data_IF_280810388440
#
_entry.id   IF_280810388440
#
_cell.length_a   1.000
_cell.length_b   1.000
_cell.length_c   1.000
_cell.angle_alpha   90.00
_cell.angle_beta   90.00
_cell.angle_gamma   90.00
#
_symmetry.space_group_name_H-M   'P 1'
#
loop_
_entity.id
_entity.type
_entity.pdbx_description
1 polymer ?
#
# COMPACT_ATOMS: atom_id res chain seq x y z
N UNK A 1 20.94 20.21 -5.49
CA UNK A 1 20.09 20.76 -6.79
C UNK A 1 18.18 20.87 -5.64
N UNK A 2 18.18 22.02 -6.95
CA UNK A 2 16.81 22.64 -6.96
C UNK A 2 15.42 21.61 -7.25
N UNK A 3 14.72 21.48 -6.66
CA UNK A 3 13.43 20.62 -6.82
C UNK A 3 12.31 20.67 -6.29
N UNK A 4 11.30 20.65 -6.88
CA UNK A 4 9.83 21.07 -6.91
C UNK A 4 9.08 19.63 -7.07
N UNK A 5 8.18 19.19 -6.03
CA UNK A 5 7.47 17.93 -5.84
C UNK A 5 6.16 18.85 -5.61
N UNK A 6 5.24 18.25 -6.73
CA UNK A 6 3.93 18.25 -7.07
C UNK A 6 3.40 17.67 -6.12
N UNK A 7 2.30 17.92 -5.71
CA UNK A 7 1.50 16.73 -5.03
C UNK A 7 1.81 15.96 -3.73
N UNK A 8 1.23 16.45 -2.46
CA UNK A 8 2.13 16.03 -1.10
C UNK A 8 1.44 15.06 -0.40
N UNK A 9 0.33 14.04 -1.51
CA UNK A 9 0.06 12.53 -1.15
C UNK A 9 1.46 11.81 -0.32
N UNK A 10 1.32 10.84 0.09
CA UNK A 10 1.97 9.68 0.89
C UNK A 10 3.30 9.44 -0.09
N UNK A 11 3.10 9.05 -1.86
CA UNK A 11 4.47 9.46 -2.37
C UNK A 11 5.23 10.77 -2.29
N UNK A 12 4.86 11.84 -2.14
CA UNK A 12 5.02 13.37 -2.95
C UNK A 12 5.61 13.47 -2.03
N UNK A 13 5.33 13.33 -0.41
CA UNK A 13 6.10 13.60 0.53
C UNK A 13 6.86 12.69 1.18
N UNK A 14 7.00 11.77 1.33
CA UNK A 14 8.08 10.72 1.54
C UNK A 14 9.10 11.15 0.12
N UNK A 15 8.74 11.20 -0.97
CA UNK A 15 9.90 11.80 -2.06
C UNK A 15 10.69 13.10 -1.98
N UNK A 16 9.86 14.30 -1.11
CA UNK A 16 10.34 15.30 -1.12
C UNK A 16 11.43 15.86 -0.19
N UNK A 17 10.64 14.57 1.03
CA UNK A 17 11.06 14.67 2.45
C UNK A 17 12.61 13.89 2.39
N UNK A 18 12.76 12.88 1.54
CA UNK A 18 14.27 11.99 1.15
C UNK A 18 14.99 12.71 0.36
N UNK A 19 14.30 13.16 -0.77
CA UNK A 19 15.20 14.04 -1.29
C UNK A 19 15.96 15.35 -0.93
N UNK A 20 15.25 16.17 -0.04
CA UNK A 20 15.84 16.83 0.93
C UNK A 20 16.75 16.39 1.99
N UNK A 21 16.87 15.20 2.51
CA UNK A 21 17.86 14.41 3.18
C UNK A 21 19.28 14.49 2.75
N UNK A 22 19.29 14.12 1.42
CA UNK A 22 20.48 14.20 0.60
C UNK A 22 21.12 15.38 0.04
N UNK A 23 20.62 16.71 0.96
CA UNK A 23 21.16 17.73 0.60
C UNK A 23 20.18 18.75 -0.38
N UNK A 24 19.40 18.26 -0.79
CA UNK A 24 18.68 19.21 -1.77
C UNK A 24 17.92 19.74 -1.47
N UNK A 25 17.81 21.11 -2.17
CA UNK A 25 16.83 22.38 -1.78
C UNK A 25 15.54 21.73 -2.68
N UNK A 26 14.51 21.23 -1.70
CA UNK A 26 13.19 20.47 -2.39
C UNK A 26 11.94 21.86 -1.94
N UNK A 27 10.59 22.07 -2.65
CA UNK A 27 9.77 22.60 -2.45
C UNK A 27 8.77 21.88 -2.64
N UNK A 28 7.68 21.43 -1.98
CA UNK A 28 6.37 20.51 -1.74
C UNK A 28 5.56 21.01 -2.26
N UNK A 29 4.11 21.16 -3.15
CA UNK A 29 3.66 22.00 -3.60
C UNK A 29 2.39 21.00 -3.36
N UNK A 30 1.22 21.69 -2.67
CA UNK A 30 -0.15 21.01 -3.13
C UNK A 30 -1.40 21.95 -2.81
N UNK A 31 -2.29 21.97 -3.80
CA UNK A 31 -3.45 22.43 -3.64
C UNK A 31 -4.33 22.88 -2.38
N UNK A 32 -4.01 22.24 -1.31
CA UNK A 32 -4.61 22.07 -0.33
C UNK A 32 -4.02 23.11 0.83
N UNK A 33 -4.32 24.56 0.81
CA UNK A 33 -4.14 25.31 1.66
C UNK A 33 -3.55 24.66 3.37
N UNK A 34 -4.90 24.26 4.07
CA UNK A 34 -5.12 23.85 5.24
C UNK A 34 -4.14 22.71 5.48
N UNK A 35 -3.35 21.37 4.30
CA UNK A 35 -2.35 20.72 4.33
C UNK A 35 -1.13 21.61 4.36
N UNK A 36 -0.88 22.22 3.77
CA UNK A 36 0.17 23.03 3.77
C UNK A 36 0.94 24.06 4.37
N UNK A 37 -0.58 24.64 4.66
CA UNK A 37 -0.40 25.38 6.57
C UNK A 37 -0.01 24.47 7.77
N UNK A 38 -0.52 23.06 8.06
CA UNK A 38 -0.10 21.87 8.73
C UNK A 38 1.23 21.63 8.50
N UNK A 39 1.55 21.27 7.21
CA UNK A 39 2.96 20.91 7.25
C UNK A 39 3.74 22.44 7.60
N UNK A 40 3.77 23.59 7.11
CA UNK A 40 4.90 24.77 7.69
C UNK A 40 5.07 24.87 9.25
N UNK A 41 3.61 24.39 9.58
CA UNK A 41 3.63 24.35 11.22
C UNK A 41 4.23 23.54 11.76
N UNK A 42 4.71 22.12 10.78
CA UNK A 42 6.29 20.85 11.31
C UNK A 42 4.96 19.86 11.34
N UNK A 43 3.82 19.62 11.05
CA UNK A 43 3.19 18.97 11.08
C UNK A 43 3.39 17.54 10.18
N UNK A 44 3.01 16.51 10.35
CA UNK A 44 3.22 15.94 9.32
C UNK A 44 1.86 14.65 8.72
N UNK A 45 0.82 14.90 7.81
CA UNK A 45 -0.33 14.59 7.66
C UNK A 45 -0.34 13.54 7.23
N UNK A 46 0.61 12.30 7.38
CA UNK A 46 0.63 11.01 6.99
C UNK A 46 0.92 10.51 7.70
N UNK A 47 1.05 9.37 8.18
CA UNK A 47 1.48 7.76 9.26
C UNK A 47 2.52 7.40 8.42
N UNK A 48 4.11 7.43 8.70
CA UNK A 48 4.95 6.79 7.89
C UNK A 48 6.23 6.88 9.22
N UNK A 49 6.38 5.25 9.57
CA UNK A 49 7.70 5.25 10.14
C UNK A 49 8.78 6.27 9.87
N UNK A 50 9.45 6.93 10.67
CA UNK A 50 10.63 7.60 10.03
C UNK A 50 10.58 8.41 9.76
N UNK A 51 9.53 8.69 9.30
CA UNK A 51 9.13 10.29 7.94
C UNK A 51 9.67 11.71 8.92
N UNK A 52 8.58 11.61 10.14
CA UNK A 52 8.80 12.51 11.43
C UNK A 52 10.22 12.99 11.55
N UNK A 53 10.81 12.16 11.57
CA UNK A 53 12.40 12.77 12.14
C UNK A 53 13.36 13.90 10.58
N UNK A 54 13.05 12.81 9.24
CA UNK A 54 13.85 13.47 8.45
C UNK A 54 12.73 14.86 8.19
N UNK A 55 11.55 14.79 8.42
CA UNK A 55 10.95 15.92 7.47
C UNK A 55 11.04 16.85 8.49
N UNK A 56 10.85 16.99 10.22
CA UNK A 56 11.45 18.05 10.75
C UNK A 56 12.98 18.82 10.55
N UNK A 57 13.83 17.50 10.46
CA UNK A 57 15.25 17.92 10.27
C UNK A 57 15.54 18.92 9.19
N UNK A 58 14.87 18.20 7.86
CA UNK A 58 15.36 18.83 6.77
C UNK A 58 14.79 20.66 6.94
N UNK A 59 13.32 20.63 7.43
CA UNK A 59 12.53 21.96 7.38
C UNK A 59 13.27 22.72 8.56
N UNK A 60 14.02 22.20 9.73
CA UNK A 60 15.38 23.21 10.62
C UNK A 60 16.86 23.41 9.58
N UNK A 61 16.90 23.00 8.36
CA UNK A 61 18.27 23.01 7.52
C UNK A 61 17.28 23.83 6.36
N UNK A 62 16.08 24.28 6.74
CA UNK A 62 15.89 25.04 5.31
C UNK A 62 15.55 24.56 3.94
N UNK A 63 16.14 23.15 4.10
CA UNK A 63 15.91 22.32 2.57
C UNK A 63 14.58 22.14 2.28
N UNK A 64 13.78 21.73 2.90
CA UNK A 64 12.01 21.37 2.34
C UNK A 64 11.27 22.33 3.12
N UNK A 65 10.72 22.98 1.79
CA UNK A 65 9.63 23.48 2.25
C UNK A 65 8.24 23.89 1.63
N UNK A 66 7.13 24.24 2.11
CA UNK A 66 5.97 24.21 1.52
C UNK A 66 5.47 25.15 0.98
N UNK A 67 4.46 24.96 -0.10
CA UNK A 67 3.57 26.27 -0.70
C UNK A 67 2.55 26.18 -1.46
N UNK A 68 1.43 26.40 -1.28
CA UNK A 68 0.71 26.69 -2.19
C UNK A 68 1.11 27.01 -4.12
N UNK A 69 1.72 28.10 -4.04
CA UNK A 69 2.42 29.05 -5.41
C UNK A 69 2.95 27.69 -6.59
N UNK A 70 2.54 27.46 -7.33
CA UNK A 70 2.56 26.56 -8.35
C UNK A 70 4.22 27.45 -8.89
N UNK A 71 3.94 28.23 -9.19
CA UNK A 71 4.81 28.95 -10.10
C UNK A 71 6.17 29.60 -10.06
N UNK A 72 6.44 29.72 -7.98
CA UNK A 72 7.46 30.13 -7.80
C UNK A 72 8.15 28.31 -7.51
N UNK A 73 7.72 27.61 -7.13
CA UNK A 73 8.28 26.00 -7.07
C UNK A 73 8.58 25.87 -8.82
N UNK A 74 8.21 25.92 -9.92
CA UNK A 74 8.50 25.69 -10.95
C UNK A 74 9.42 26.40 -11.65
N UNK A 75 9.51 28.02 -11.17
CA UNK A 75 10.82 28.64 -11.11
C UNK A 75 11.92 28.04 -10.93
N UNK A 76 12.48 28.16 -9.42
CA UNK A 76 13.24 27.69 -8.62
C UNK A 76 13.79 26.42 -8.99
N UNK A 77 12.78 25.20 -9.58
CA UNK A 77 13.62 24.07 -9.59
C UNK A 77 14.20 23.74 -11.10
N UNK A 78 15.19 22.48 -11.11
CA UNK A 78 15.74 22.07 -12.43
C UNK A 78 14.82 20.90 -12.24
N UNK A 79 13.96 20.05 -12.02
CA UNK A 79 13.38 18.67 -11.46
C UNK A 79 12.08 18.99 -11.12
N UNK A 80 11.30 18.83 -11.61
CA UNK A 80 9.67 18.90 -11.11
C UNK A 80 9.00 17.05 -11.03
N UNK A 81 9.42 16.64 -10.07
CA UNK A 81 8.55 15.57 -9.71
C UNK A 81 6.84 15.82 -9.78
N UNK A 82 6.10 14.96 -10.75
CA UNK A 82 4.95 15.00 -10.18
C UNK A 82 4.77 13.73 -9.65
N UNK A 83 3.54 13.71 -8.35
CA UNK A 83 3.56 12.96 -7.33
C UNK A 83 1.94 13.29 -7.10
N UNK A 84 0.96 12.67 -8.16
CA UNK A 84 -0.09 13.21 -7.95
C UNK A 84 -0.86 12.17 -8.29
N UNK A 85 -2.20 11.99 -7.40
CA UNK A 85 -3.59 11.15 -7.39
C UNK A 85 -3.90 10.64 -9.01
N UNK A 86 -3.67 9.35 -9.08
CA UNK A 86 -4.42 8.63 -10.26
C UNK A 86 -5.42 7.74 -9.98
N UNK A 87 -6.60 7.82 -9.10
CA UNK A 87 -7.78 7.13 -8.83
C UNK A 87 -7.82 6.65 -10.01
N UNK A 88 -9.10 4.97 -9.43
CA UNK A 88 -9.71 4.52 -10.56
C UNK A 88 -10.91 5.36 -11.04
N UNK A 89 -10.95 5.59 -12.25
CA UNK A 89 -12.46 5.74 -12.96
C UNK A 89 -13.66 4.45 -12.89
N UNK A 90 -14.81 5.24 -13.14
CA UNK A 90 -15.59 4.13 -12.90
C UNK A 90 -15.71 3.06 -14.19
N UNK A 91 -14.64 3.20 -14.66
CA UNK A 91 -14.61 2.24 -15.56
C UNK A 91 -13.51 0.96 -15.34
N UNK A 92 -12.75 1.51 -14.12
CA UNK A 92 -11.79 0.70 -13.30
C UNK A 92 -9.73 1.17 -14.24
N UNK A 93 -10.03 2.67 -15.32
CA UNK A 93 -8.93 2.99 -15.93
C UNK A 93 -8.23 3.97 -15.11
N UNK A 94 -6.76 4.44 -14.99
CA UNK A 94 -6.54 5.15 -13.95
C UNK A 94 -7.13 6.94 -14.65
N UNK A 95 -7.62 7.71 -13.89
CA UNK A 95 -7.76 9.01 -14.12
C UNK A 95 -6.51 9.89 -14.22
N UNK A 96 -6.27 10.06 -15.71
CA UNK A 96 -4.81 11.25 -15.98
C UNK A 96 -5.24 12.62 -15.61
N UNK A 97 -6.62 13.18 -15.22
CA UNK A 97 -6.80 14.72 -15.11
C UNK A 97 -5.75 15.37 -14.38
N UNK A 98 -5.61 14.93 -13.11
CA UNK A 98 -4.55 15.69 -12.26
C UNK A 98 -3.15 15.47 -12.97
N UNK A 99 -2.59 14.82 -13.89
CA UNK A 99 -1.69 14.67 -13.83
C UNK A 99 -1.56 15.25 -15.72
N UNK A 100 -2.13 15.26 -16.18
CA UNK A 100 -2.69 16.24 -17.91
C UNK A 100 -2.71 18.00 -17.51
N UNK A 101 -3.73 17.82 -16.03
CA UNK A 101 -4.05 19.12 -15.28
C UNK A 101 -2.64 20.10 -15.22
N UNK A 102 -2.15 19.45 -14.16
CA UNK A 102 -0.31 19.74 -13.57
C UNK A 102 0.20 20.47 -14.61
N UNK A 103 0.82 19.28 -15.53
CA UNK A 103 1.45 19.46 -16.95
C UNK A 103 0.88 20.38 -17.86
N UNK A 104 0.02 20.66 -18.15
CA UNK A 104 -0.67 22.16 -18.77
C UNK A 104 -0.46 23.34 -17.63
N UNK A 105 -0.44 23.53 -16.51
CA UNK A 105 -0.28 24.68 -15.58
C UNK A 105 1.50 25.10 -15.66
N UNK A 106 2.26 23.80 -15.14
CA UNK A 106 3.60 23.65 -15.40
C UNK A 106 4.00 24.24 -16.86
N UNK A 107 3.34 23.60 -17.62
CA UNK A 107 4.18 24.08 -18.96
C UNK A 107 4.03 25.94 -19.31
N UNK A 108 2.61 26.67 -19.45
CA UNK A 108 2.67 27.53 -18.91
C UNK A 108 3.56 28.68 -18.19
N UNK A 109 4.52 28.38 -17.12
CA UNK A 109 5.40 28.28 -15.88
C UNK A 109 6.77 28.49 -16.46
N UNK A 110 6.85 27.20 -17.31
CA UNK A 110 8.32 27.26 -17.31
C UNK A 110 9.14 28.50 -18.33
N UNK A 111 10.47 28.83 -17.95
CA UNK A 111 11.18 29.55 -19.32
C UNK A 111 12.49 28.57 -19.43
N UNK A 112 12.62 28.22 -18.65
CA UNK A 112 14.28 27.62 -19.21
C UNK A 112 14.26 26.21 -19.20
N UNK A 113 15.06 25.15 -19.71
CA UNK A 113 14.88 23.47 -20.05
C UNK A 113 15.12 23.40 -18.07
N UNK A 114 13.62 22.28 -18.48
CA UNK A 114 13.33 21.54 -16.92
C UNK A 114 13.42 19.81 -17.14
N UNK A 115 13.61 19.31 -16.15
CA UNK A 115 13.15 17.26 -16.26
C UNK A 115 11.92 17.83 -15.59
N UNK A 116 10.77 16.95 -16.41
CA UNK A 116 9.71 16.54 -15.76
C UNK A 116 9.66 15.28 -15.49
N UNK A 117 9.51 14.59 -14.39
CA UNK A 117 9.32 13.42 -13.42
C UNK A 117 7.81 13.19 -13.27
N UNK A 118 7.28 12.24 -14.37
CA UNK A 118 5.85 11.15 -13.65
C UNK A 118 6.55 10.10 -12.60
N UNK A 119 6.54 10.77 -11.25
CA UNK A 119 6.66 9.89 -10.23
C UNK A 119 5.26 8.72 -10.13
N UNK A 120 3.77 9.32 -9.77
CA UNK A 120 2.98 8.34 -9.66
C UNK A 120 2.95 7.43 -10.62
N UNK A 121 2.13 6.45 -10.36
CA UNK A 121 1.35 4.95 -10.99
C UNK A 121 0.77 5.07 -11.92
N UNK A 122 1.04 4.91 -13.58
CA UNK A 122 0.21 5.91 -14.35
C UNK A 122 0.26 4.45 -15.47
N UNK A 123 -0.79 4.48 -16.64
CA UNK A 123 -0.70 3.39 -17.32
C UNK A 123 0.28 4.11 -19.23
N UNK A 124 0.49 3.14 -19.54
CA UNK A 124 1.50 3.13 -20.56
C UNK A 124 1.15 3.91 -21.56
N UNK A 125 1.79 4.58 -22.00
CA UNK A 125 1.59 5.97 -22.48
C UNK A 125 1.73 7.03 -22.04
N UNK A 126 1.63 7.22 -20.55
CA UNK A 126 1.02 8.82 -20.41
C UNK A 126 2.67 9.49 -20.55
N UNK A 127 3.21 9.02 -20.42
CA UNK A 127 4.59 9.88 -20.78
C UNK A 127 4.55 10.64 -22.08
N UNK A 128 3.75 10.23 -23.17
CA UNK A 128 3.70 10.38 -24.28
C UNK A 128 2.89 11.77 -24.49
N UNK A 129 1.52 11.67 -23.26
CA UNK A 129 0.76 12.59 -23.44
C UNK A 129 0.69 13.35 -22.71
N UNK A 130 2.30 13.70 -21.54
CA UNK A 130 2.67 14.54 -21.09
C UNK A 130 3.61 15.16 -21.93
N UNK A 131 4.29 14.66 -22.48
CA UNK A 131 4.80 15.27 -23.70
C UNK A 131 4.15 16.09 -24.52
N UNK A 132 3.27 15.88 -25.50
CA UNK A 132 2.09 16.70 -26.13
C UNK A 132 1.21 17.71 -25.43
N UNK A 133 0.99 17.68 -24.12
CA UNK A 133 0.86 18.55 -23.03
C UNK A 133 1.75 19.87 -23.23
N UNK A 134 3.18 19.74 -23.14
CA UNK A 134 3.86 20.52 -23.11
C UNK A 134 4.36 21.20 -24.74
N UNK A 135 4.40 20.17 -25.34
CA UNK A 135 4.79 20.49 -27.16
C UNK A 135 3.29 21.55 -27.26
N UNK A 136 2.43 21.66 -27.13
CA UNK A 136 1.13 22.25 -27.11
C UNK A 136 1.26 23.33 -26.47
N UNK A 137 1.81 24.02 -25.29
CA UNK A 137 1.71 24.70 -24.81
C UNK A 137 3.37 25.68 -24.36
N UNK A 138 4.23 24.96 -24.50
CA UNK A 138 5.39 26.23 -24.58
C UNK A 138 6.47 25.39 -25.92
N UNK A 139 7.44 26.59 -26.07
CA UNK A 139 8.19 26.37 -26.84
C UNK A 139 9.51 25.81 -25.91
N UNK A 140 9.63 26.14 -24.97
CA UNK A 140 10.38 25.92 -23.85
C UNK A 140 11.49 24.06 -24.03
N UNK A 141 12.12 24.06 -24.59
CA UNK A 141 12.49 22.12 -24.03
C UNK A 141 12.38 21.93 -22.66
N UNK A 142 11.83 20.89 -22.78
CA UNK A 142 11.62 19.55 -21.41
C UNK A 142 11.22 18.04 -21.91
N UNK A 143 12.56 17.82 -21.22
CA UNK A 143 12.67 16.01 -21.05
C UNK A 143 11.45 15.42 -20.10
N UNK A 144 10.59 14.70 -20.39
CA UNK A 144 9.86 13.70 -19.51
C UNK A 144 10.41 12.63 -19.17
N UNK A 145 10.48 12.12 -17.83
CA UNK A 145 11.25 10.86 -17.64
C UNK A 145 9.52 9.89 -16.92
N UNK A 146 9.62 8.93 -16.98
CA UNK A 146 8.73 8.10 -16.24
C UNK A 146 9.97 7.28 -14.70
N UNK A 147 9.17 7.69 -13.98
CA UNK A 147 10.11 7.28 -12.88
C UNK A 147 8.79 6.61 -11.55
N UNK A 148 8.70 5.42 -11.93
CA UNK A 148 7.59 5.03 -10.79
C UNK A 148 8.45 4.44 -9.44
N UNK A 149 7.49 4.79 -8.36
CA UNK A 149 7.92 4.24 -7.22
C UNK A 149 7.83 2.77 -6.65
N UNK A 150 8.36 2.26 -5.57
CA UNK A 150 8.53 0.82 -5.22
C UNK A 150 8.28 0.96 -3.81
N UNK A 151 7.80 2.10 -3.41
CA UNK A 151 7.65 2.08 -1.87
C UNK A 151 6.63 1.29 -1.67
N UNK A 152 7.39 0.94 0.17
CA UNK A 152 5.73 0.34 0.82
C UNK A 152 5.30 1.13 1.62
N UNK A 153 3.73 1.33 2.04
CA UNK A 153 3.61 1.64 3.21
C UNK A 153 4.11 1.00 4.48
N UNK A 154 4.67 2.13 5.29
CA UNK A 154 5.09 1.56 6.73
C UNK A 154 6.68 1.44 6.86
N UNK A 155 7.77 1.40 5.74
CA UNK A 155 8.55 1.63 5.30
C UNK A 155 9.30 1.85 4.03
N UNK A 156 8.54 2.68 3.85
CA UNK A 156 8.92 3.91 2.64
C UNK A 156 9.75 4.66 2.60
N UNK A 157 10.68 4.91 3.72
CA UNK A 157 11.60 5.74 3.83
C UNK A 157 12.79 5.15 3.61
N UNK A 158 12.90 3.61 4.56
CA UNK A 158 14.11 3.01 4.11
C UNK A 158 13.78 2.35 2.51
N UNK A 159 12.78 2.06 1.55
CA UNK A 159 12.56 2.18 0.48
C UNK A 159 13.38 2.71 -0.54
N UNK A 160 12.76 4.05 0.19
CA UNK A 160 13.68 5.82 -0.39
C UNK A 160 15.04 5.74 -0.56
N UNK A 161 15.25 5.44 0.66
CA UNK A 161 17.05 5.50 0.91
C UNK A 161 17.93 5.10 0.61
N UNK A 162 17.14 3.46 0.45
CA UNK A 162 17.72 2.07 0.24
C UNK A 162 16.96 1.33 -0.41
N UNK A 163 17.38 2.03 -2.23
CA UNK A 163 16.64 1.43 -2.93
C UNK A 163 16.84 0.03 -3.65
N UNK A 164 15.97 -1.16 -3.87
CA UNK A 164 16.35 -2.54 -4.63
C UNK A 164 16.75 -1.69 -5.85
N UNK A 165 16.40 -0.83 -6.18
CA UNK A 165 16.89 -0.55 -7.77
C UNK A 165 15.74 0.85 -8.04
N UNK A 166 16.34 1.70 -8.84
CA UNK A 166 16.46 3.57 -9.57
C UNK A 166 15.17 2.76 -11.21
N UNK A 167 13.85 2.58 -11.30
CA UNK A 167 13.67 2.60 -12.87
C UNK A 167 13.20 3.84 -13.38
N UNK A 168 14.35 4.33 -14.30
CA UNK A 168 14.38 5.48 -15.36
C UNK A 168 13.67 5.53 -16.74
N UNK A 169 12.61 5.56 -17.54
CA UNK A 169 11.97 5.63 -18.37
C UNK A 169 12.23 7.07 -18.86
N UNK A 170 13.45 7.50 -19.67
CA UNK A 170 13.84 8.60 -21.19
C UNK A 170 15.12 8.12 -21.72
N UNK A 171 14.88 8.12 -22.91
CA UNK A 171 15.83 8.42 -23.88
C UNK A 171 16.97 9.93 -24.37
N UNK A 172 16.57 10.84 -23.00
CA UNK A 172 17.41 11.49 -23.32
C UNK A 172 18.52 11.64 -22.28
N UNK A 173 19.77 11.70 -23.01
CA UNK A 173 21.20 11.49 -22.32
C UNK A 173 21.33 12.99 -21.56
N UNK A 174 20.74 14.08 -21.72
CA UNK A 174 20.72 15.05 -20.54
C UNK A 174 20.28 14.71 -19.82
N UNK A 175 18.90 14.34 -19.35
CA UNK A 175 18.40 14.13 -18.09
C UNK A 175 18.32 13.07 -17.19
N UNK A 176 18.94 11.69 -18.42
CA UNK A 176 19.59 10.40 -17.40
C UNK A 176 21.20 10.68 -16.46
N UNK A 177 22.04 11.91 -17.17
CA UNK A 177 22.76 12.55 -16.40
C UNK A 177 22.21 12.99 -15.22
N UNK A 178 21.20 14.19 -15.40
CA UNK A 178 20.36 14.27 -14.21
C UNK A 178 19.96 13.59 -13.43
N UNK A 179 19.16 12.81 -13.62
CA UNK A 179 18.67 11.30 -12.63
C UNK A 179 19.72 10.58 -12.02
N UNK A 180 20.60 10.37 -12.70
CA UNK A 180 21.83 9.75 -12.40
C UNK A 180 22.66 10.59 -11.10
N UNK A 181 22.59 11.64 -11.19
CA UNK A 181 23.46 12.32 -10.17
C UNK A 181 22.25 12.66 -8.92
N UNK A 182 20.89 12.96 -9.45
CA UNK A 182 20.14 12.90 -7.67
C UNK A 182 20.09 11.54 -7.22
N UNK A 183 20.16 10.66 -8.14
CA UNK A 183 20.11 8.78 -7.07
C UNK A 183 21.27 8.35 -6.83
N UNK A 184 22.45 8.93 -7.03
CA UNK A 184 23.58 8.27 -6.58
C UNK A 184 23.65 8.00 -5.28
N UNK A 185 23.40 9.37 -4.60
CA UNK A 185 23.67 9.26 -3.04
C UNK A 185 22.79 7.76 -2.61
N UNK A 186 21.58 7.36 -3.17
CA UNK A 186 21.00 5.99 -2.60
C UNK A 186 21.27 4.75 -3.46
N UNK A 187 21.78 4.68 -3.91
CA UNK A 187 22.36 3.48 -4.79
C UNK A 187 24.48 3.16 -4.41
N UNK A 188 24.78 3.99 -3.65
CA UNK A 188 26.29 3.31 -3.66
C UNK A 188 26.61 2.37 -3.28
N UNK A 189 25.43 1.19 -2.42
CA UNK A 189 25.51 0.16 -2.33
C UNK A 189 25.75 -0.97 -3.00
N UNK A 190 25.42 -0.36 -4.86
CA UNK A 190 25.48 -0.93 -5.67
C UNK A 190 24.14 -1.47 -6.38
N UNK A 191 23.37 -0.96 -5.88
CA UNK A 191 21.94 -1.09 -6.18
C UNK A 191 21.91 -0.35 -7.74
N UNK A 192 21.42 -1.02 -8.57
CA UNK A 192 21.42 -0.29 -9.82
C UNK A 192 20.16 0.43 -10.34
N UNK A 193 20.73 1.74 -11.13
CA UNK A 193 19.95 2.46 -11.97
C UNK A 193 19.33 2.35 -13.44
N UNK A 194 17.96 1.34 -13.59
CA UNK A 194 18.09 0.89 -14.69
C UNK A 194 17.00 1.49 -15.71
N UNK A 195 17.92 1.95 -16.75
CA UNK A 195 17.51 3.08 -17.80
C UNK A 195 16.49 2.38 -18.69
N UNK A 196 15.44 2.72 -19.38
CA UNK A 196 14.43 2.14 -20.45
C UNK A 196 13.88 2.83 -21.22
N UNK A 197 13.37 2.72 -22.13
CA UNK A 197 12.05 3.88 -22.53
C UNK A 197 11.03 4.22 -21.58
N UNK A 198 10.38 5.02 -21.83
CA UNK A 198 9.32 5.48 -21.13
C UNK A 198 7.77 4.28 -20.61
N UNK A 199 7.50 3.94 -22.18
CA UNK A 199 6.61 2.84 -21.87
C UNK A 199 7.01 1.73 -21.33
N UNK A 200 8.01 0.79 -21.73
CA UNK A 200 8.90 0.03 -20.65
C UNK A 200 9.03 -0.13 -18.91
N UNK A 201 8.71 1.47 -18.50
CA UNK A 201 9.65 2.06 -17.21
C UNK A 201 7.99 2.14 -16.49
N UNK A 202 7.13 2.40 -17.37
CA UNK A 202 5.29 2.63 -17.02
C UNK A 202 4.95 1.27 -17.03
N UNK A 203 5.15 0.04 -17.39
CA UNK A 203 4.76 -1.03 -17.46
C UNK A 203 5.28 -2.03 -16.35
N UNK A 204 6.62 -1.36 -15.91
CA UNK A 204 7.35 -2.31 -15.24
C UNK A 204 7.03 -2.09 -13.36
N UNK A 205 6.38 -1.10 -13.44
CA UNK A 205 5.72 -0.63 -11.81
C UNK A 205 3.99 -2.01 -11.83
N UNK A 206 3.52 -1.67 -12.86
CA UNK A 206 2.30 -2.26 -13.16
C UNK A 206 2.50 -3.98 -13.20
N UNK A 207 3.45 -4.43 -13.79
CA UNK A 207 4.28 -5.66 -13.78
C UNK A 207 4.71 -6.23 -12.50
N UNK A 208 5.35 -5.29 -11.88
CA UNK A 208 5.73 -5.86 -10.36
C UNK A 208 4.62 -6.26 -9.77
N UNK A 209 3.53 -4.81 -9.42
CA UNK A 209 2.69 -5.29 -8.26
C UNK A 209 1.35 -6.27 -8.82
N UNK A 210 1.02 -6.23 -9.99
CA UNK A 210 0.52 -7.59 -10.27
C UNK A 210 1.13 -8.67 -10.00
N UNK A 211 2.52 -8.93 -10.30
CA UNK A 211 3.22 -10.17 -9.85
C UNK A 211 3.10 -10.22 -8.84
N UNK A 212 3.79 -9.70 -7.80
CA UNK A 212 3.50 -10.02 -6.56
C UNK A 212 1.72 -10.07 -5.96
N UNK A 213 0.65 -9.10 -6.39
CA UNK A 213 -0.78 -10.11 -5.94
C UNK A 213 -0.75 -11.65 -5.95
N UNK A 214 -0.46 -11.69 -7.69
CA UNK A 214 -0.56 -13.10 -8.37
C UNK A 214 0.11 -14.27 -7.26
N UNK A 215 1.36 -13.81 -6.82
CA UNK A 215 1.90 -14.35 -5.60
C UNK A 215 1.18 -15.15 -4.32
N UNK A 216 1.22 -13.72 -3.61
CA UNK A 216 -0.33 -13.92 -2.47
C UNK A 216 -1.24 -14.51 -2.85
N UNK A 217 -1.82 -14.50 -3.82
CA UNK A 217 -3.14 -15.29 -4.68
C UNK A 217 -3.32 -16.58 -4.67
N UNK A 218 -2.17 -17.11 -5.28
CA UNK A 218 -1.40 -18.31 -5.40
C UNK A 218 -1.43 -18.94 -4.10
N UNK A 219 -0.43 -18.38 -2.93
CA UNK A 219 -0.45 -18.89 -1.66
C UNK A 219 -2.15 -19.10 -1.00
N UNK A 220 -2.77 -18.08 -1.06
CA UNK A 220 -4.53 -18.29 -0.86
C UNK A 220 -5.16 -19.38 -1.06
N UNK A 221 -5.17 -19.59 -2.65
CA UNK A 221 -5.24 -20.58 -3.29
C UNK A 221 -4.38 -22.40 -3.01
N UNK A 222 -3.65 -22.37 -2.87
CA UNK A 222 -2.97 -23.78 -1.62
C UNK A 222 -2.90 -23.32 -0.61
N UNK A 223 -3.43 -22.68 0.05
CA UNK A 223 -3.59 -22.59 1.77
C UNK A 223 -5.18 -22.95 2.12
N UNK A 224 -5.89 -22.72 1.18
CA UNK A 224 -7.19 -23.37 0.59
C UNK A 224 -7.64 -24.64 0.36
N UNK A 225 -6.70 -25.21 -0.48
CA UNK A 225 -5.98 -26.43 -0.88
C UNK A 225 -5.52 -27.47 0.03
N UNK A 226 -4.47 -26.53 0.87
CA UNK A 226 -4.05 -27.76 1.89
C UNK A 226 -5.06 -28.31 3.13
N UNK A 227 -5.90 -27.19 3.37
CA UNK A 227 -7.28 -27.35 4.14
C UNK A 227 -7.87 -28.90 4.08
N UNK A 228 -8.34 -28.62 2.50
CA UNK A 228 -9.19 -30.18 1.85
C UNK A 228 -8.31 -31.14 1.88
N UNK A 229 -7.16 -31.11 1.50
CA UNK A 229 -6.04 -32.60 1.16
C UNK A 229 -5.11 -32.95 2.96
N UNK A 230 -5.27 -31.91 3.71
CA UNK A 230 -4.58 -32.51 5.02
C UNK A 230 -3.28 -32.06 5.19
N UNK A 231 -2.68 -31.04 4.01
CA UNK A 231 -1.46 -30.52 4.50
C UNK A 231 -0.86 -29.43 5.08
N UNK A 232 -0.23 -28.74 5.42
CA UNK A 232 0.12 -27.67 5.92
C UNK A 232 0.72 -26.51 5.04
N UNK A 233 0.43 -25.46 5.28
CA UNK A 233 0.81 -24.21 4.06
C UNK A 233 1.68 -23.66 4.28
N UNK A 234 2.32 -23.41 5.70
CA UNK A 234 3.46 -23.34 6.45
C UNK A 234 4.99 -24.30 5.74
N UNK A 235 4.82 -25.59 5.64
CA UNK A 235 5.61 -26.20 5.22
C UNK A 235 5.89 -26.28 3.56
N UNK A 236 4.40 -26.10 2.65
CA UNK A 236 4.68 -26.02 1.45
C UNK A 236 5.11 -24.80 0.78
N UNK A 237 5.02 -23.52 2.00
CA UNK A 237 5.53 -22.28 1.79
C UNK A 237 7.17 -22.74 1.89
N UNK A 238 7.73 -23.00 2.51
CA UNK A 238 9.16 -23.15 3.21
C UNK A 238 9.81 -24.14 2.24
N UNK A 239 9.33 -24.99 1.58
CA UNK A 239 9.51 -26.14 0.70
C UNK A 239 9.38 -24.94 -0.99
N UNK A 240 8.43 -24.81 -1.54
CA UNK A 240 8.62 -23.75 -2.40
C UNK A 240 9.63 -22.66 -2.30
N UNK A 241 9.40 -21.44 -1.09
CA UNK A 241 10.09 -20.77 -0.92
C UNK A 241 11.96 -21.17 -0.69
N UNK A 242 12.24 -22.40 -0.92
CA UNK A 242 13.66 -22.49 -0.51
C UNK A 242 14.06 -22.79 -2.23
N UNK A 243 13.04 -22.78 -3.18
CA UNK A 243 13.82 -22.69 -4.49
C UNK A 243 14.54 -21.02 -4.85
N UNK A 244 15.73 -20.73 -4.86
CA UNK A 244 15.86 -18.63 -5.48
C UNK A 244 15.13 -18.73 -6.96
N UNK A 245 14.75 -19.46 -7.52
CA UNK A 245 13.81 -18.87 -8.71
C UNK A 245 12.37 -18.90 -8.40
N UNK A 246 11.98 -18.82 -7.43
CA UNK A 246 10.83 -18.86 -6.51
C UNK A 246 10.83 -17.68 -5.43
N UNK A 247 11.85 -17.72 -4.33
CA UNK A 247 12.08 -16.79 -3.41
C UNK A 247 11.43 -16.98 -2.32
N UNK A 248 11.51 -16.68 -1.00
CA UNK A 248 10.74 -16.20 0.36
C UNK A 248 9.57 -15.51 0.26
N UNK A 249 9.41 -14.07 -0.37
CA UNK A 249 9.16 -13.54 -0.30
C UNK A 249 7.46 -13.34 -0.50
N UNK A 250 6.74 -12.88 -0.24
CA UNK A 250 5.00 -12.75 -0.99
C UNK A 250 4.67 -13.95 -0.74
N UNK A 251 4.78 -15.17 -0.13
CA UNK A 251 4.28 -16.12 -0.12
C UNK A 251 3.55 -16.85 1.47
N UNK A 252 3.20 -16.05 1.85
CA UNK A 252 2.34 -15.91 3.08
C UNK A 252 0.75 -15.70 2.58
N UNK A 253 0.14 -16.79 3.17
CA UNK A 253 -1.22 -17.01 3.15
C UNK A 253 -1.77 -15.70 4.01
N UNK A 254 -3.72 -15.54 3.79
CA UNK A 254 -3.84 -14.57 4.42
C UNK A 254 -5.37 -14.38 3.60
N UNK A 255 -6.26 -13.32 4.46
CA UNK A 255 -7.39 -13.33 4.63
C UNK A 255 -7.44 -12.19 2.66
N UNK A 256 -6.55 -12.26 1.63
CA UNK A 256 -6.26 -11.53 1.04
C UNK A 256 -5.79 -10.46 0.77
N UNK A 257 -5.54 -9.54 -0.14
CA UNK A 257 -4.51 -8.35 -0.12
C UNK A 257 -5.66 -7.52 -0.29
N UNK A 258 -5.27 -6.19 0.25
CA UNK A 258 -5.82 -4.77 -0.08
C UNK A 258 -4.65 -3.68 -0.09
N UNK A 259 -5.08 -2.39 0.46
CA UNK A 259 -4.00 -1.24 0.23
C UNK A 259 -4.46 -0.32 -0.86
N UNK A 260 -3.73 0.45 -1.17
CA UNK A 260 -3.93 1.63 -2.16
C UNK A 260 -3.33 0.99 -3.83
N UNK A 261 -2.48 0.38 -3.46
CA UNK A 261 -1.72 -0.06 -4.55
C UNK A 261 -2.04 -1.64 -5.59
N UNK A 262 -1.99 -2.55 -4.66
CA UNK A 262 -2.75 -3.39 -5.65
C UNK A 262 -3.61 -3.94 -6.33
N UNK A 263 -4.90 -3.63 -5.41
CA UNK A 263 -6.38 -3.41 -6.22
C UNK A 263 -6.76 -2.78 -7.58
N UNK A 264 -5.95 -1.41 -7.12
CA UNK A 264 -6.29 -0.49 -7.97
C UNK A 264 -5.17 -0.84 -9.73
N UNK A 265 -3.44 -1.15 -8.90
CA UNK A 265 -2.98 -1.79 -10.10
C UNK A 265 -2.96 -2.61 -10.84
N UNK A 266 -3.63 -3.85 -10.52
CA UNK A 266 -3.91 -4.95 -10.95
C UNK A 266 -5.23 -4.71 -11.70
N UNK A 267 -6.10 -3.67 -11.45
CA UNK A 267 -7.17 -3.51 -12.13
C UNK A 267 -6.96 -2.67 -13.38
N UNK A 268 -5.76 -1.48 -12.93
CA UNK A 268 -5.68 -0.64 -14.20
C UNK A 268 -5.08 -1.62 -15.53
N UNK A 269 -3.96 -2.23 -14.77
CA UNK A 269 -3.37 -3.10 -15.81
C UNK A 269 -4.06 -4.16 -16.78
N UNK A 270 -5.41 -4.68 -16.39
CA UNK A 270 -6.19 -5.47 -16.71
C UNK A 270 -7.18 -4.29 -17.95
N UNK A 271 -7.38 -3.46 -17.00
CA UNK A 271 -8.54 -2.14 -18.60
C UNK A 271 -7.20 -1.97 -19.23
N UNK A 272 -5.98 -1.71 -19.12
CA UNK A 272 -5.18 -1.09 -19.95
C UNK A 272 -5.00 -2.29 -21.23
N UNK A 273 -4.89 -3.69 -20.84
CA UNK A 273 -4.79 -4.67 -21.99
C UNK A 273 -6.03 -4.78 -23.06
N UNK A 274 -7.07 -4.18 -22.17
CA UNK A 274 -8.43 -4.55 -22.99
C UNK A 274 -8.68 -3.37 -23.80
N UNK A 275 -7.76 -2.68 -23.70
CA UNK A 275 -7.48 -1.64 -24.90
C UNK A 275 -7.27 -1.59 -25.92
N UNK A 276 -6.34 -2.97 -25.74
CA UNK A 276 -5.37 -3.39 -26.67
C UNK A 276 -6.02 -4.63 -27.29
N UNK A 277 -7.16 -4.90 -27.03
CA UNK A 277 -8.05 -6.46 -27.15
C UNK A 277 -7.10 -7.71 -26.94
N UNK A 278 -6.35 -7.35 -25.70
CA UNK A 278 -5.95 -8.55 -25.08
C UNK A 278 -6.34 -8.83 -23.58
N UNK A 279 -6.60 -10.21 -23.77
CA UNK A 279 -7.38 -10.75 -22.57
C UNK A 279 -6.49 -11.27 -21.35
N UNK A 280 -6.25 -10.40 -20.44
CA UNK A 280 -5.37 -11.15 -19.53
C UNK A 280 -5.80 -12.17 -18.47
N UNK A 281 -6.09 -12.85 -18.94
CA UNK A 281 -7.09 -13.99 -17.51
C UNK A 281 -6.16 -14.27 -16.62
N UNK A 282 -4.69 -14.41 -16.18
CA UNK A 282 -4.20 -14.62 -15.27
C UNK A 282 -4.90 -13.35 -13.99
N UNK A 283 -5.18 -12.24 -14.37
CA UNK A 283 -4.90 -11.26 -13.87
C UNK A 283 -6.24 -11.28 -12.86
N UNK A 284 -7.53 -11.72 -14.40
CA UNK A 284 -8.85 -11.20 -14.15
C UNK A 284 -9.34 -12.58 -12.79
N UNK A 285 -8.38 -13.62 -13.03
CA UNK A 285 -8.72 -14.91 -11.97
C UNK A 285 -7.97 -14.39 -10.27
N UNK A 286 -6.74 -13.39 -10.22
CA UNK A 286 -6.12 -13.54 -9.43
C UNK A 286 -7.26 -12.42 -8.53
N UNK A 287 -8.00 -11.26 -9.26
CA UNK A 287 -9.17 -10.44 -8.77
C UNK A 287 -10.24 -11.32 -8.38
N UNK A 288 -10.23 -12.03 -8.97
CA UNK A 288 -12.22 -12.78 -8.62
C UNK A 288 -11.71 -14.03 -7.59
N UNK A 289 -10.17 -14.67 -7.32
CA UNK A 289 -9.83 -15.03 -6.12
C UNK A 289 -9.78 -14.50 -5.13
N UNK A 290 -9.05 -13.18 -5.00
CA UNK A 290 -8.76 -12.38 -4.26
C UNK A 290 -10.21 -11.65 -3.31
N UNK A 291 -11.57 -11.37 -4.19
CA UNK A 291 -12.44 -10.87 -3.32
C UNK A 291 -12.79 -12.08 -3.14
N UNK A 292 -12.94 -13.84 -3.01
CA UNK A 292 -13.35 -14.36 -2.24
C UNK A 292 -12.56 -14.91 -1.18
N UNK A 293 -11.56 -14.44 -0.76
CA UNK A 293 -10.56 -14.61 -0.11
C UNK A 293 -10.73 -13.64 1.08
N UNK A 294 -11.55 -12.42 1.09
CA UNK A 294 -11.18 -11.18 1.79
C UNK A 294 -12.48 -12.05 2.83
N UNK A 295 -13.64 -12.87 2.48
CA UNK A 295 -14.55 -12.89 3.52
C UNK A 295 -13.90 -14.99 3.95
N UNK A 296 -13.00 -15.03 3.55
CA UNK A 296 -12.61 -16.58 4.17
C UNK A 296 -12.72 -16.64 5.52
N UNK A 297 -12.70 -15.57 6.86
CA UNK A 297 -12.33 -15.67 7.97
C UNK A 297 -14.04 -15.77 8.27
N UNK A 298 -15.23 -15.62 7.57
CA UNK A 298 -16.17 -15.25 7.73
C UNK A 298 -16.97 -16.67 7.52
N UNK A 299 -16.57 -17.46 6.52
CA UNK A 299 -17.03 -18.83 6.66
C UNK A 299 -16.75 -19.39 7.37
N UNK A 300 -15.48 -19.77 7.81
CA UNK A 300 -14.96 -20.24 8.63
C UNK A 300 -15.76 -19.99 10.28
N UNK A 301 -16.12 -18.59 10.80
CA UNK A 301 -16.99 -18.50 11.64
C UNK A 301 -18.69 -18.91 11.27
N UNK A 302 -19.35 -18.89 10.12
CA UNK A 302 -20.33 -19.30 10.08
C UNK A 302 -20.35 -21.10 10.00
N UNK A 303 -19.30 -21.52 9.79
CA UNK A 303 -19.11 -23.18 10.08
C UNK A 303 -18.67 -23.39 11.19
N UNK A 304 -18.38 -23.05 12.11
CA UNK A 304 -18.41 -22.94 13.50
C UNK A 304 -19.41 -22.98 14.17
N UNK A 305 -20.03 -21.63 14.07
CA UNK A 305 -21.77 -21.72 14.81
C UNK A 305 -22.64 -22.19 13.93
N UNK A 306 -22.63 -22.81 12.61
CA UNK A 306 -23.72 -23.53 11.94
C UNK A 306 -24.48 -22.81 11.41
N UNK A 307 -24.23 -21.68 11.03
CA UNK A 307 -25.09 -20.44 10.22
C UNK A 307 -25.45 -19.41 11.66
N UNK A 308 -25.58 -20.02 12.57
CA UNK A 308 -25.74 -18.83 13.74
C UNK A 308 -25.40 -18.07 14.22
N UNK A 309 -24.77 -16.92 14.14
CA UNK A 309 -24.30 -15.53 14.53
C UNK A 309 -25.24 -14.68 15.18
N UNK A 310 -26.35 -14.46 14.88
CA UNK A 310 -26.85 -13.39 15.28
C UNK A 310 -27.28 -13.40 16.59
N UNK A 311 -26.74 -12.00 17.13
CA UNK A 311 -26.63 -11.91 18.79
C UNK A 311 -25.16 -12.15 18.75
N UNK A 312 -24.42 -13.04 18.27
CA UNK A 312 -23.36 -13.34 18.81
C UNK A 312 -22.22 -11.76 18.31
N UNK A 313 -21.29 -12.07 19.55
CA UNK A 313 -20.01 -10.73 19.58
C UNK A 313 -18.57 -11.25 19.38
N UNK A 314 -17.95 -10.64 18.46
CA UNK A 314 -16.84 -11.04 18.11
C UNK A 314 -15.58 -9.59 18.08
N UNK A 315 -14.83 -10.12 18.54
CA UNK A 315 -13.58 -9.25 18.64
C UNK A 315 -12.64 -9.27 17.37
N UNK A 316 -12.30 -8.27 17.06
CA UNK A 316 -11.59 -8.25 15.27
C UNK A 316 -9.94 -6.94 15.77
N UNK A 317 -9.40 -8.52 15.79
CA UNK A 317 -7.84 -7.42 15.82
C UNK A 317 -7.37 -7.39 14.51
N UNK A 318 -7.06 -6.13 14.02
CA UNK A 318 -5.81 -5.47 12.63
C UNK A 318 -7.31 -4.79 11.52
N UNK A 319 -7.25 -3.53 11.50
CA UNK A 319 -8.30 -3.19 10.66
C UNK A 319 -7.32 -2.33 9.21
N UNK A 320 -6.22 -1.85 9.29
CA UNK A 320 -5.46 -1.66 8.81
C UNK A 320 -5.22 -2.98 7.16
N UNK A 321 -5.18 -2.66 6.36
CA UNK A 321 -4.92 -3.89 4.88
C UNK A 321 -3.26 -4.56 5.10
N UNK A 322 -2.07 -4.14 6.10
CA UNK A 322 -1.15 -4.77 6.87
C UNK A 322 -0.35 -3.60 8.29
N UNK A 323 0.11 -4.36 8.47
CA UNK A 323 0.39 -3.74 10.06
C UNK A 323 1.42 -2.75 9.07
N UNK A 324 1.86 -1.66 10.42
CA UNK A 324 2.82 -0.38 10.22
C UNK A 324 2.10 0.69 9.39
N UNK A 325 0.68 0.77 9.42
CA UNK A 325 0.05 1.77 8.33
C UNK A 325 -1.26 2.00 8.50
N UNK A 326 -1.71 3.38 8.34
CA UNK A 326 -3.29 3.69 8.86
C UNK A 326 -4.35 3.27 7.46
N UNK A 327 -3.57 2.85 6.06
CA UNK A 327 -4.03 2.91 5.04
C UNK A 327 -5.69 1.47 5.10
N UNK A 328 -6.58 1.79 4.96
CA UNK A 328 -7.62 1.26 5.57
C UNK A 328 -8.16 0.53 3.77
N UNK A 329 -7.82 1.22 2.86
CA UNK A 329 -8.42 1.23 1.54
C UNK A 329 -8.32 -0.39 0.65
N UNK A 330 -9.58 -1.36 0.84
CA UNK A 330 -9.87 -2.50 0.31
C UNK A 330 -9.08 -3.36 1.27
N UNK A 331 -9.01 -2.79 2.42
CA UNK A 331 -8.62 -3.53 3.71
C UNK A 331 -9.64 -4.86 4.52
N UNK A 332 -9.15 -6.21 3.85
CA UNK A 332 -10.11 -7.37 3.97
C UNK A 332 -10.53 -7.51 5.30
N UNK A 333 -10.08 -6.57 6.78
CA UNK A 333 -11.11 -6.22 7.93
C UNK A 333 -12.55 -5.79 7.71
N UNK A 334 -13.01 -4.37 6.36
CA UNK A 334 -13.63 -4.16 6.44
C UNK A 334 -14.97 -5.09 5.80
N UNK A 335 -14.65 -5.88 4.86
CA UNK A 335 -15.64 -7.06 4.43
C UNK A 335 -15.72 -7.95 5.55
N UNK A 336 -15.03 -8.15 6.46
CA UNK A 336 -15.48 -9.30 7.37
C UNK A 336 -16.32 -8.40 8.14
N UNK A 337 -16.05 -7.25 8.85
CA UNK A 337 -16.80 -6.30 9.82
C UNK A 337 -18.44 -6.20 8.96
N UNK A 338 -18.25 -6.35 7.74
CA UNK A 338 -19.69 -5.72 7.05
C UNK A 338 -20.45 -7.43 6.75
N UNK A 339 -19.50 -8.07 6.57
CA UNK A 339 -20.21 -9.65 6.37
C UNK A 339 -20.52 -10.00 8.10
N UNK A 340 -20.13 -9.87 9.14
CA UNK A 340 -20.30 -10.08 10.32
C UNK A 340 -22.06 -9.82 10.51
N UNK A 341 -21.65 -7.92 10.55
CA UNK A 341 -22.68 -7.34 10.95
C UNK A 341 -24.08 -7.76 10.10
N UNK A 342 -24.22 -7.85 8.80
CA UNK A 342 -24.89 -8.53 8.00
C UNK A 342 -25.94 -9.99 8.24
N UNK A 343 -25.81 -10.79 8.79
CA UNK A 343 -25.69 -11.26 9.33
C UNK A 343 -26.10 -11.46 11.17
N UNK A 344 -26.45 -10.43 11.71
CA UNK A 344 -26.82 -10.27 12.65
C UNK A 344 -25.85 -10.27 14.04
N UNK A 345 -24.98 -10.21 13.74
CA UNK A 345 -23.51 -10.27 15.13
C UNK A 345 -23.16 -8.81 15.42
N UNK A 346 -22.82 -8.37 16.49
CA UNK A 346 -21.81 -6.88 17.07
C UNK A 346 -20.37 -7.09 17.14
N UNK A 347 -19.75 -6.34 16.51
CA UNK A 347 -18.20 -6.55 16.09
C UNK A 347 -17.28 -5.04 16.99
N UNK A 348 -16.51 -5.61 18.25
CA UNK A 348 -15.85 -4.48 18.85
C UNK A 348 -14.18 -4.88 18.56
N UNK A 349 -13.72 -3.49 17.58
CA UNK A 349 -12.45 -3.59 16.41
C UNK A 349 -11.61 -3.17 17.57
N UNK A 350 -10.26 -3.53 16.77
CA UNK A 350 -8.76 -2.75 17.63
C UNK A 350 -7.73 -2.68 16.70
N UNK A 351 -7.60 -1.64 16.34
CA UNK A 351 -6.13 -1.24 15.54
C UNK A 351 -5.51 -0.46 15.95
N UNK A 352 -3.84 -0.66 16.14
CA UNK A 352 -3.17 0.45 16.76
C UNK A 352 -3.28 1.83 16.05
N UNK A 353 -3.30 2.31 14.54
CA UNK A 353 -3.07 3.23 13.88
C UNK A 353 -4.90 3.35 13.32
N UNK A 354 -5.50 2.80 12.75
CA UNK A 354 -6.38 2.60 11.89
C UNK A 354 -7.80 3.05 12.29
N UNK A 355 -8.17 3.16 14.00
CA UNK A 355 -9.11 3.24 14.29
C UNK A 355 -10.13 4.84 13.83
N UNK A 356 -9.33 5.66 13.60
CA UNK A 356 -9.62 6.75 13.48
C UNK A 356 -10.13 6.58 11.88
N UNK A 357 -9.83 5.98 11.20
CA UNK A 357 -10.04 6.09 9.29
C UNK A 357 -11.03 5.17 8.97
N UNK A 358 -11.13 4.11 9.89
CA UNK A 358 -12.34 3.01 9.79
C UNK A 358 -13.55 4.06 10.49
N UNK A 359 -13.55 4.20 11.57
CA UNK A 359 -14.60 5.21 12.53
C UNK A 359 -14.92 6.49 11.21
N UNK A 360 -14.25 7.13 10.48
CA UNK A 360 -14.63 7.93 9.84
C UNK A 360 -15.57 7.71 8.06
N UNK A 361 -15.28 5.88 8.00
CA UNK A 361 -15.66 5.29 6.99
C UNK A 361 -17.23 4.21 7.37
N UNK A 362 -17.20 3.78 8.59
CA UNK A 362 -18.38 2.78 8.70
C UNK A 362 -19.29 3.29 10.15
N UNK A 363 -18.03 4.38 10.53
CA UNK A 363 -19.25 5.14 11.79
C UNK A 363 -19.56 4.35 12.91
N UNK A 364 -20.53 4.16 13.26
CA UNK A 364 -20.74 3.25 14.96
C UNK A 364 -21.31 2.01 14.79
N UNK A 365 -21.21 1.87 13.12
CA UNK A 365 -21.54 0.48 12.63
C UNK A 365 -20.90 -0.98 13.29
N UNK A 366 -19.72 -0.71 14.50
CA UNK A 366 -19.15 -1.38 15.48
C UNK A 366 -18.62 -0.68 16.65
N UNK A 367 -17.92 -1.29 17.59
CA UNK A 367 -17.65 -0.71 19.20
C UNK A 367 -16.06 -0.85 18.50
N UNK A 368 -15.41 0.66 19.20
CA UNK A 368 -13.95 1.26 19.23
C UNK A 368 -13.60 0.66 20.70
N UNK A 369 -12.70 -0.62 20.94
CA UNK A 369 -11.95 -0.18 21.44
C UNK A 369 -10.35 0.25 21.84
N UNK A 370 -10.34 0.89 22.89
CA UNK A 370 -8.86 1.60 23.58
C UNK A 370 -7.58 0.62 23.48
N UNK A 371 -7.37 -0.57 23.91
CA UNK A 371 -6.63 -1.37 24.24
C UNK A 371 -7.14 -3.21 23.19
N UNK A 372 -6.69 -3.93 22.74
CA UNK A 372 -6.44 -4.91 22.31
C UNK A 372 -7.42 -5.98 23.40
N UNK A 373 -7.22 -6.13 24.29
CA UNK A 373 -7.97 -6.72 25.61
C UNK A 373 -9.32 -6.39 25.87
N UNK A 374 -9.61 -5.00 26.05
CA UNK A 374 -10.82 -4.37 25.89
C UNK A 374 -11.56 -4.75 24.79
N UNK A 375 -11.36 -4.81 23.66
CA UNK A 375 -11.58 -5.44 22.74
C UNK A 375 -12.05 -7.00 22.53
N UNK A 376 -11.92 -7.79 23.70
CA UNK A 376 -12.57 -8.98 23.98
C UNK A 376 -13.18 -9.31 24.80
N UNK A 377 -13.58 -8.01 25.43
CA UNK A 377 -14.39 -8.40 26.51
C UNK A 377 -15.77 -8.58 26.13
N UNK A 378 -16.70 -9.75 26.71
CA UNK A 378 -17.77 -10.19 26.37
C UNK A 378 -17.85 -10.69 24.89
N UNK A 379 -16.68 -11.22 24.61
CA UNK A 379 -16.78 -11.60 22.81
C UNK A 379 -16.49 -12.78 23.08
N UNK A 380 -17.66 -13.02 21.82
CA UNK A 380 -17.82 -14.70 21.80
C UNK A 380 -16.81 -15.81 21.24
N UNK A 381 -15.80 -15.08 20.49
CA UNK A 381 -14.58 -15.65 19.52
C UNK A 381 -13.68 -14.15 18.86
N UNK A 382 -12.37 -14.12 19.28
CA UNK A 382 -11.72 -13.49 18.35
C UNK A 382 -11.13 -13.64 17.28
N UNK A 383 -11.18 -12.65 16.13
CA UNK A 383 -10.54 -12.57 15.16
C UNK A 383 -9.54 -11.43 14.30
N UNK A 384 -8.77 -11.98 13.96
CA UNK A 384 -7.37 -11.42 13.35
C UNK A 384 -7.16 -11.59 12.08
N UNK A 385 -7.15 -10.32 11.65
CA UNK A 385 -7.01 -10.02 10.21
C UNK A 385 -5.88 -8.58 9.74
N UNK A 386 -4.94 -8.39 10.56
CA UNK A 386 -3.80 -8.22 10.45
C UNK A 386 -2.52 -8.27 11.45
N UNK A 387 -1.56 -8.61 11.14
CA UNK A 387 -0.66 -8.90 12.29
C UNK A 387 0.32 -8.15 12.70
N UNK A 388 0.05 -6.96 13.11
CA UNK A 388 0.31 -6.40 13.43
C UNK A 388 1.47 -6.98 15.35
N UNK A 389 2.34 -6.24 15.33
CA UNK A 389 3.49 -6.65 16.50
C UNK A 389 2.84 -6.92 17.81
N UNK A 390 2.01 -6.20 18.37
CA UNK A 390 1.17 -6.43 19.40
C UNK A 390 0.27 -7.40 19.30
N UNK A 391 0.30 -8.01 18.51
CA UNK A 391 -0.73 -9.28 18.17
C UNK A 391 0.14 -10.45 18.42
N UNK A 392 1.39 -10.49 18.47
CA UNK A 392 2.09 -11.35 18.19
C UNK A 392 2.21 -12.34 19.40
N UNK A 393 2.13 -11.58 20.28
CA UNK A 393 2.83 -12.74 21.82
C UNK A 393 1.63 -11.80 22.67
N UNK A 394 0.17 -11.86 23.16
CA UNK A 394 -0.54 -11.80 23.86
C UNK A 394 -0.26 -12.03 24.97
N UNK A 395 -0.80 -11.88 26.03
CA UNK A 395 -1.30 -12.67 27.53
C UNK A 395 -2.48 -13.36 26.94
N UNK A 396 -2.01 -14.50 27.26
CA UNK A 396 -2.88 -15.60 26.64
C UNK A 396 -3.92 -15.93 27.60
N UNK A 397 -3.42 -15.60 29.11
CA UNK A 397 -4.02 -16.17 30.17
C UNK A 397 -5.09 -14.83 30.64
N UNK A 398 -4.47 -13.46 30.32
CA UNK A 398 -5.85 -12.54 30.72
C UNK A 398 -6.66 -12.17 29.12
N UNK A 399 -6.15 -13.09 28.14
CA UNK A 399 -7.29 -13.37 26.74
C UNK A 399 -8.42 -14.68 28.05
N UNK A 400 -8.02 -15.62 28.02
CA UNK A 400 -8.73 -16.72 29.43
C UNK A 400 -9.81 -16.14 29.54
N UNK A 401 -9.25 -15.09 30.83
CA UNK A 401 -9.83 -14.59 31.94
C UNK A 401 -11.22 -13.44 31.22
N UNK A 402 -11.24 -12.67 29.76
CA UNK A 402 -11.89 -12.05 29.33
C UNK A 402 -12.94 -12.56 28.41
N UNK A 403 -12.30 -13.19 27.44
CA UNK A 403 -13.06 -14.19 26.31
C UNK A 403 -14.19 -14.90 26.80
N UNK A 404 -15.28 -15.31 26.22
CA UNK A 404 -16.15 -15.88 26.75
C UNK A 404 -16.08 -17.60 26.43
N UNK A 405 -15.20 -17.77 25.15
CA UNK A 405 -14.89 -18.93 24.70
C UNK A 405 -13.46 -18.96 24.32
N UNK A 406 -12.86 -20.05 24.46
CA UNK A 406 -11.71 -19.90 23.74
C UNK A 406 -11.43 -20.37 22.67
N UNK A 407 -11.92 -19.24 22.00
CA UNK A 407 -12.20 -19.76 20.00
C UNK A 407 -11.64 -18.27 19.12
N UNK A 408 -10.69 -18.70 18.62
CA UNK A 408 -9.91 -17.79 17.78
C UNK A 408 -9.54 -18.13 15.77
N UNK A 409 -10.30 -17.19 15.30
CA UNK A 409 -10.16 -17.31 13.92
C UNK A 409 -8.94 -16.51 13.06
N UNK A 410 -7.56 -16.97 12.94
CA UNK A 410 -6.62 -16.46 12.56
C UNK A 410 -6.17 -16.07 11.06
N UNK A 411 -6.68 -14.70 10.38
CA UNK A 411 -6.27 -14.83 9.03
C UNK A 411 -4.61 -14.26 8.53
N UNK A 412 -4.36 -14.82 9.93
CA UNK A 412 -2.42 -13.90 9.68
C UNK A 412 -1.73 -15.48 10.00
N UNK A 413 -2.13 -16.61 10.63
CA UNK A 413 -1.58 -17.65 11.03
C UNK A 413 -0.27 -17.09 12.09
N UNK A 414 -0.82 -16.48 12.95
CA UNK A 414 0.06 -15.61 14.28
C UNK A 414 0.30 -16.69 15.07
N UNK A 415 -0.13 -17.17 15.30
CA UNK A 415 -0.01 -18.73 16.97
C UNK A 415 0.44 -20.10 16.12
N UNK A 416 1.68 -20.58 17.27
CA UNK A 416 2.26 -21.85 16.93
C UNK A 416 0.89 -22.90 17.04
N UNK A 417 0.65 -23.77 16.26
CA UNK A 417 -0.49 -24.74 16.45
C UNK A 417 0.06 -25.36 18.01
N UNK A 418 1.22 -26.05 18.39
CA UNK A 418 1.06 -26.80 19.42
C UNK A 418 1.22 -26.13 20.38
N UNK A 419 1.10 -24.19 20.74
CA UNK A 419 0.99 -23.47 21.76
C UNK A 419 -0.50 -23.73 21.65
N UNK A 420 -0.99 -23.49 20.87
CA UNK A 420 -2.53 -23.21 20.97
C UNK A 420 -3.05 -24.58 21.35
N UNK A 421 -2.91 -25.77 21.01
CA UNK A 421 -3.57 -26.79 21.79
C UNK A 421 -3.22 -27.12 23.27
N UNK A 422 -1.90 -26.45 23.51
CA UNK A 422 -1.45 -26.93 24.95
C UNK A 422 -2.30 -26.10 25.77
N UNK A 423 -2.60 -24.62 25.16
CA UNK A 423 -3.59 -23.35 25.37
C UNK A 423 -5.02 -23.63 25.96
N UNK A 424 -5.69 -25.46 25.22
CA UNK A 424 -7.01 -25.49 25.06
C UNK A 424 -7.62 -24.56 23.94
N UNK A 425 -7.34 -23.79 22.87
CA UNK A 425 -7.85 -23.30 21.94
C UNK A 425 -8.84 -24.12 20.84
N UNK A 426 -10.36 -23.62 20.64
CA UNK A 426 -10.81 -23.83 19.10
C UNK A 426 -9.92 -22.83 18.43
N UNK A 427 -8.91 -23.37 17.48
CA UNK A 427 -7.85 -22.40 16.80
C UNK A 427 -7.94 -22.86 14.99
N UNK A 428 -8.95 -21.46 14.65
CA UNK A 428 -8.85 -22.04 12.61
C UNK A 428 -8.30 -20.88 11.89
N UNK A 429 -6.87 -21.28 11.71
CA UNK A 429 -5.82 -20.35 11.06
C UNK A 429 -5.81 -20.75 9.48
N UNK A 430 -5.19 -20.35 8.51
CA UNK A 430 -5.50 -20.21 7.14
C UNK A 430 -4.73 -21.54 6.57
N UNK A 431 -5.13 -22.26 6.19
CA UNK A 431 -4.30 -23.79 5.23
C UNK A 431 -3.23 -24.25 6.02
N UNK A 432 -4.07 -24.45 7.54
CA UNK A 432 -3.29 -25.26 8.72
C UNK A 432 -4.17 -25.98 9.52
N UNK A 433 -3.88 -27.22 10.03
CA UNK A 433 -5.27 -28.06 10.45
C UNK A 433 -5.88 -27.04 11.44
N UNK A 434 -7.11 -27.61 11.34
CA UNK A 434 -7.89 -26.95 12.18
C UNK A 434 -7.87 -27.75 13.85
N UNK A 435 -7.80 -26.82 14.98
CA UNK A 435 -7.85 -27.70 16.24
C UNK A 435 -9.01 -27.79 17.07
N UNK A 436 -9.23 -28.17 17.80
CA UNK A 436 -10.05 -28.69 18.96
C UNK A 436 -9.96 -28.98 20.15
N UNK A 437 -10.27 -28.39 20.90
CA UNK A 437 -10.32 -29.01 22.27
C UNK A 437 -11.03 -30.34 22.78
#
# INVERSE_FOLDING_TARGET
MKIAVIGTGYVGLVTGTCLAETGNDVICVDINEAKVKQMQAGEVPIYEPGLDLLFHRNIEQERLTFTTNLADAVKEAQIIFMALPTPPGGDGAADLSYILGAAKDISKLITEYKVIVNKSTVPVGTADKVKAVFAENTSVEVDVVSNPEFLREGVAVDDFMKPDRVVLGTKSEKAKKLMTELYAPYVRQGNPILFMDERSSELTKYAANSFLATKITFMNEIANLCELVGADVDAVRKGIGSDERIGKRFLFPGVGYGGSCFPKDVQALVKSSDDYAYDFQILKSVMEVNERQKTILVDKVLKYYKDDIKGKHFALWGLAFKPETDDIREAPALYIIDALVKNGATVTVFDPEAMGNVKGVIGDQVNYARNQYEALEGADALLIATEWSVFRNPDFDKIDHILKNKVVFDGRNLYDLQKMIDLGYYYNSIGRKLLTP
#
